data_IF_054471664466
#
_entry.id   IF_054471664466
#
_cell.length_a   1.000
_cell.length_b   1.000
_cell.length_c   1.000
_cell.angle_alpha   90.00
_cell.angle_beta   90.00
_cell.angle_gamma   90.00
#
_symmetry.space_group_name_H-M   'P 1'
#
loop_
_entity.id
_entity.type
_entity.pdbx_description
1 polymer ?
#
# COMPACT_ATOMS: atom_id res chain seq x y z
N UNK A 1 -17.91 -4.56 4.82
CA UNK A 1 -16.27 -4.77 3.84
C UNK A 1 -16.18 -3.68 3.64
N UNK A 2 -14.80 -3.25 3.91
CA UNK A 2 -14.59 -2.12 3.88
C UNK A 2 -13.41 -2.00 2.51
N UNK A 3 -14.00 -0.48 2.07
CA UNK A 3 -13.39 -0.15 0.81
C UNK A 3 -12.32 0.77 1.31
N UNK A 4 -11.70 0.69 -0.09
CA UNK A 4 -10.13 1.43 0.00
C UNK A 4 -10.62 2.41 -1.57
N UNK A 5 -10.62 4.12 -1.59
CA UNK A 5 -10.47 4.66 -2.51
C UNK A 5 -8.97 5.31 -2.83
N UNK A 6 -8.23 4.76 -3.66
CA UNK A 6 -7.46 5.51 -4.50
C UNK A 6 -7.35 6.26 -5.27
N UNK A 7 -6.65 7.85 -4.79
CA UNK A 7 -6.72 8.66 -5.68
C UNK A 7 -5.17 9.43 -5.87
N UNK A 8 -4.52 9.52 -6.99
CA UNK A 8 -3.63 10.37 -7.84
C UNK A 8 -4.22 11.51 -8.09
N UNK A 9 -3.65 12.28 -7.22
CA UNK A 9 -3.63 13.88 -7.43
C UNK A 9 -2.25 14.63 -7.95
N UNK A 10 -2.68 15.55 -8.75
CA UNK A 10 -1.90 15.93 -9.86
C UNK A 10 -1.87 17.52 -9.37
N UNK A 11 -0.63 17.73 -8.07
CA UNK A 11 -0.37 19.70 -7.78
C UNK A 11 -0.89 20.76 -8.94
N UNK A 12 -0.84 19.84 -9.86
CA UNK A 12 -1.49 20.80 -11.08
C UNK A 12 -2.67 21.11 -11.47
N UNK A 13 -3.36 22.50 -11.24
CA UNK A 13 -4.99 21.99 -11.29
C UNK A 13 -5.76 22.48 -12.88
N UNK A 14 -4.31 22.05 -13.81
CA UNK A 14 -5.47 21.23 -15.01
C UNK A 14 -5.78 19.93 -15.32
N UNK A 15 -5.26 18.89 -14.63
CA UNK A 15 -5.28 17.76 -14.88
C UNK A 15 -6.42 16.94 -13.77
N UNK A 16 -7.14 16.13 -14.12
CA UNK A 16 -8.12 15.96 -12.90
C UNK A 16 -7.11 14.67 -12.34
N UNK A 17 -7.93 14.67 -11.10
CA UNK A 17 -7.54 13.44 -10.33
C UNK A 17 -7.92 12.09 -10.75
N UNK A 18 -7.14 11.14 -10.51
CA UNK A 18 -7.40 9.81 -11.16
C UNK A 18 -7.87 8.98 -9.31
N UNK A 19 -9.01 8.23 -9.81
CA UNK A 19 -10.17 7.83 -8.80
C UNK A 19 -9.97 6.34 -9.50
N UNK A 20 -9.94 5.03 -7.81
CA UNK A 20 -10.12 4.03 -8.45
C UNK A 20 -10.25 3.59 -6.98
N UNK A 21 -11.36 2.30 -6.99
CA UNK A 21 -11.91 1.84 -5.77
C UNK A 21 -10.98 0.88 -5.58
N UNK A 22 -10.34 0.19 -4.32
CA UNK A 22 -10.62 -1.62 -4.22
C UNK A 22 -11.43 -1.79 -3.01
N UNK A 23 -11.34 -3.74 -2.63
CA UNK A 23 -11.81 -3.67 -1.69
C UNK A 23 -10.21 -4.48 -1.11
N UNK A 24 -9.68 -4.93 -1.76
CA UNK A 24 -8.44 -5.49 -1.87
C UNK A 24 -7.19 -4.58 -0.86
N UNK A 25 -6.85 -4.78 0.51
CA UNK A 25 -5.78 -4.09 1.44
C UNK A 25 -4.35 -4.44 0.87
N UNK A 26 -4.17 -5.53 -0.21
CA UNK A 26 -3.37 -5.43 -0.48
C UNK A 26 -2.78 -5.41 -1.46
N UNK A 27 -3.85 -4.87 -2.76
CA UNK A 27 -3.69 -4.07 -3.94
C UNK A 27 -3.41 -2.12 -3.17
N UNK A 28 -4.62 -1.85 -2.41
CA UNK A 28 -4.51 -0.78 -1.73
C UNK A 28 -2.86 -0.67 -1.45
N UNK A 29 -2.60 -1.40 -0.39
CA UNK A 29 -1.17 -1.16 0.12
C UNK A 29 -0.17 -1.18 -1.04
N UNK A 30 -0.10 -2.09 -2.06
CA UNK A 30 0.90 -1.80 -3.18
C UNK A 30 0.89 -0.84 -3.98
N UNK A 31 -0.32 0.26 -4.10
CA UNK A 31 -0.51 1.22 -4.71
C UNK A 31 0.14 2.63 -3.90
N UNK A 32 0.30 2.35 -2.72
CA UNK A 32 1.15 3.45 -1.56
C UNK A 32 2.82 3.00 -1.86
N UNK A 33 3.11 1.78 -1.91
CA UNK A 33 4.18 1.07 -2.14
C UNK A 33 4.80 1.63 -3.32
N UNK A 34 4.44 1.74 -4.34
CA UNK A 34 5.07 1.93 -5.62
C UNK A 34 5.24 3.20 -5.51
N UNK A 35 6.54 3.59 -6.04
CA UNK A 35 7.13 4.51 -6.29
C UNK A 35 6.32 5.78 -6.73
N UNK A 36 6.36 7.00 -6.64
CA UNK A 36 5.71 7.72 -7.82
C UNK A 36 7.04 8.34 -8.17
N UNK A 37 6.75 8.25 -9.65
CA UNK A 37 8.15 8.34 -10.26
C UNK A 37 8.47 9.41 -10.24
N UNK A 38 10.36 9.98 -10.35
CA UNK A 38 10.70 11.23 -9.86
C UNK A 38 10.43 11.95 -10.79
N UNK A 39 9.97 11.68 -11.91
CA UNK A 39 9.79 12.66 -13.29
C UNK A 39 8.14 13.89 -12.54
N UNK A 40 7.99 13.63 -11.86
CA UNK A 40 6.23 13.51 -11.03
C UNK A 40 6.16 13.83 -9.82
N UNK A 41 7.41 14.53 -9.64
CA UNK A 41 7.32 15.12 -8.16
C UNK A 41 6.00 15.89 -7.85
N UNK A 42 4.81 15.94 -8.67
CA UNK A 42 4.18 16.87 -8.55
C UNK A 42 2.48 15.77 -7.84
N UNK A 43 2.87 14.58 -7.76
CA UNK A 43 2.06 13.55 -7.66
C UNK A 43 1.69 13.49 -6.13
N UNK A 44 0.91 13.20 -5.27
CA UNK A 44 0.48 12.79 -4.11
C UNK A 44 -0.58 11.76 -4.50
N UNK A 45 -0.03 9.95 -3.91
CA UNK A 45 -0.98 9.24 -4.00
C UNK A 45 -1.77 9.27 -2.44
N UNK A 46 -3.27 9.02 -2.24
CA UNK A 46 -4.05 9.11 -1.37
C UNK A 46 -4.67 7.90 -1.30
N UNK A 47 -4.79 7.19 -0.34
CA UNK A 47 -5.84 5.92 0.20
C UNK A 47 -6.94 6.69 1.32
N UNK A 48 -8.17 6.67 0.82
CA UNK A 48 -9.41 7.38 1.81
C UNK A 48 -9.84 5.94 2.03
N UNK A 49 -10.55 5.98 3.54
CA UNK A 49 -11.20 4.61 3.76
C UNK A 49 -11.96 5.16 4.93
N UNK A 50 -13.30 5.13 4.93
CA UNK A 50 -14.11 5.43 5.73
C UNK A 50 -13.60 7.12 6.38
N UNK A 51 -12.87 6.63 7.35
CA UNK A 51 -12.41 7.68 8.65
C UNK A 51 -11.11 8.27 8.88
N UNK A 52 -10.28 7.49 7.94
CA UNK A 52 -8.63 7.37 7.72
C UNK A 52 -8.13 8.12 6.44
N UNK A 53 -7.55 8.80 6.44
CA UNK A 53 -6.45 8.76 5.22
C UNK A 53 -5.33 8.51 5.34
N UNK A 54 -4.56 8.50 4.25
CA UNK A 54 -3.61 7.68 4.00
C UNK A 54 -2.35 8.28 2.96
N UNK A 55 -1.39 9.16 3.30
CA UNK A 55 -0.82 10.12 1.99
C UNK A 55 0.72 9.71 1.45
N UNK A 56 1.19 9.56 0.26
CA UNK A 56 2.34 9.40 -0.19
C UNK A 56 2.35 10.47 -0.93
N UNK A 57 3.64 11.09 -0.33
CA UNK A 57 4.28 11.85 -1.37
C UNK A 57 5.97 12.13 -1.27
N UNK A 58 6.13 13.35 -1.78
CA UNK A 58 8.06 13.05 -1.32
C UNK A 58 8.48 13.46 -0.42
N UNK A 59 6.98 14.05 0.36
CA UNK A 59 7.71 14.72 2.41
C UNK A 59 6.85 13.78 3.15
N UNK A 60 5.91 13.36 2.91
CA UNK A 60 5.39 12.40 3.57
C UNK A 60 5.10 10.87 3.12
N UNK A 61 4.80 9.75 3.71
CA UNK A 61 5.03 8.44 2.96
C UNK A 61 3.87 7.50 4.58
N UNK A 62 2.66 7.26 4.40
CA UNK A 62 1.80 6.79 5.37
C UNK A 62 1.83 4.94 4.79
N UNK A 63 2.45 4.69 4.09
CA UNK A 63 2.38 3.42 3.49
C UNK A 63 2.82 2.77 4.65
N UNK A 64 3.62 2.57 5.78
CA UNK A 64 3.92 1.44 7.33
C UNK A 64 2.33 2.03 8.09
N UNK A 65 1.30 3.05 8.01
CA UNK A 65 0.78 3.21 8.84
C UNK A 65 -0.09 2.49 8.76
N UNK A 66 -0.76 2.68 6.79
CA UNK A 66 -1.58 1.61 6.33
C UNK A 66 -1.19 0.22 6.38
N UNK A 67 -0.45 -0.13 6.16
CA UNK A 67 -0.06 -1.63 6.59
C UNK A 67 -0.08 -2.06 7.66
N UNK A 68 -0.20 -1.43 8.92
CA UNK A 68 -0.14 -1.70 10.57
C UNK A 68 -1.96 -1.74 10.47
N UNK A 69 -2.70 -1.06 10.23
CA UNK A 69 -3.92 -0.94 10.22
C UNK A 69 -4.67 -1.78 9.45
N UNK A 70 -4.57 -2.53 8.42
CA UNK A 70 -5.02 -3.43 7.23
C UNK A 70 -4.80 -4.47 6.64
N UNK A 71 -3.21 -4.58 6.87
CA UNK A 71 -2.53 -5.49 6.39
C UNK A 71 -1.79 -6.16 7.88
N UNK A 72 -2.96 -6.91 8.64
CA UNK A 72 -2.42 -7.59 9.42
C UNK A 72 -0.97 -8.77 9.10
N UNK A 73 -0.25 -8.28 9.58
CA UNK A 73 1.28 -8.69 9.02
C UNK A 73 0.85 -10.64 8.85
N UNK A 74 1.32 -11.09 7.98
CA UNK A 74 1.28 -12.55 7.43
C UNK A 74 2.98 -12.66 7.72
N UNK A 75 3.43 -11.97 9.15
CA UNK A 75 5.09 -12.73 9.65
C UNK A 75 4.92 -13.93 9.50
N UNK A 76 3.97 -14.18 10.69
CA UNK A 76 3.63 -15.54 11.04
C UNK A 76 3.76 -16.04 9.51
N UNK A 77 3.04 -16.27 8.44
CA UNK A 77 3.14 -16.94 6.99
C UNK A 77 4.43 -16.78 6.51
N UNK A 78 5.16 -15.88 6.40
CA UNK A 78 6.28 -15.92 5.89
C UNK A 78 7.71 -16.51 6.52
N UNK A 79 7.19 -16.41 7.86
CA UNK A 79 8.17 -17.37 8.80
C UNK A 79 7.79 -18.81 9.03
N UNK A 80 6.42 -18.94 9.21
CA UNK A 80 5.95 -20.69 8.88
C UNK A 80 7.19 -20.96 7.68
N UNK A 81 6.66 -20.70 6.35
CA UNK A 81 7.15 -21.34 5.24
C UNK A 81 8.83 -21.39 4.86
N UNK A 82 9.81 -20.09 6.26
CA UNK A 82 10.95 -20.61 5.78
C UNK A 82 11.58 -21.82 6.85
N UNK A 83 10.55 -21.62 7.93
CA UNK A 83 11.10 -22.80 9.02
C UNK A 83 10.53 -24.12 8.55
N UNK A 84 9.61 -24.26 7.91
CA UNK A 84 9.10 -25.67 7.43
C UNK A 84 10.22 -25.83 6.34
N UNK A 85 10.18 -24.75 5.09
CA UNK A 85 11.41 -24.98 4.15
C UNK A 85 12.45 -25.55 4.67
N UNK A 86 13.07 -25.09 5.80
CA UNK A 86 14.53 -25.73 6.84
C UNK A 86 14.24 -27.27 7.40
N UNK A 87 12.93 -27.65 7.75
CA UNK A 87 12.77 -28.91 8.36
C UNK A 87 12.82 -29.56 7.70
N UNK A 88 12.04 -29.66 6.36
CA UNK A 88 12.00 -30.41 5.48
C UNK A 88 13.30 -30.94 4.80
N UNK A 89 14.15 -30.18 4.43
CA UNK A 89 15.98 -29.91 3.87
C UNK A 89 16.59 -30.73 4.80
N UNK A 90 16.30 -31.08 6.03
CA UNK A 90 16.86 -31.59 6.96
C UNK A 90 16.57 -33.34 7.36
N UNK A 91 15.85 -33.48 6.67
CA UNK A 91 14.75 -34.71 6.59
C UNK A 91 15.43 -36.07 5.35
N UNK A 92 15.96 -35.09 4.15
CA UNK A 92 16.58 -36.12 3.11
C UNK A 92 18.63 -36.37 4.05
#
# INVERSE_FOLDING_TARGET
MTRFKLRITHGLSHHPDIIKETTNPRQALRFLEREVSPYTCSFTKIITTDNKQYVKSVAEDDSQAFRDDYVPDNQFVVWWQRVWGFISNKSK
#
